data_IF_362226712789
#
_entry.id   IF_362226712789
#
_cell.length_a   1.000
_cell.length_b   1.000
_cell.length_c   1.000
_cell.angle_alpha   90.00
_cell.angle_beta   90.00
_cell.angle_gamma   90.00
#
_symmetry.space_group_name_H-M   'P 1'
#
loop_
_entity.id
_entity.type
_entity.pdbx_description
1 polymer ?
#
# COMPACT_ATOMS: atom_id res chain seq x y z
N UNK A 1 21.37 -9.01 8.13
CA UNK A 1 21.68 -7.65 9.14
C UNK A 1 20.86 -6.69 8.41
N UNK A 2 20.96 -5.34 9.28
CA UNK A 2 20.39 -3.75 8.95
C UNK A 2 21.42 -3.29 8.17
N UNK A 3 22.55 -3.48 7.41
CA UNK A 3 23.76 -3.48 6.64
C UNK A 3 23.02 -3.83 5.41
N UNK A 4 22.21 -4.86 5.49
CA UNK A 4 22.04 -6.07 3.97
C UNK A 4 20.65 -5.56 3.57
N UNK A 5 19.55 -5.00 4.73
CA UNK A 5 18.30 -4.58 4.54
C UNK A 5 18.65 -2.97 3.81
N UNK A 6 19.69 -2.19 4.61
CA UNK A 6 19.94 -1.01 3.88
C UNK A 6 20.52 -0.69 2.55
N UNK A 7 21.40 -1.99 2.41
CA UNK A 7 22.40 -2.20 0.74
C UNK A 7 20.76 -2.14 0.15
N UNK A 8 20.10 -3.26 0.23
CA UNK A 8 18.92 -3.59 -0.77
C UNK A 8 18.20 -2.42 -1.03
N UNK A 9 17.70 -1.48 0.26
CA UNK A 9 16.40 -0.31 -0.11
C UNK A 9 17.28 0.74 -0.97
N UNK A 10 18.86 0.64 -0.95
CA UNK A 10 19.21 2.00 -1.66
C UNK A 10 19.44 1.53 -3.34
N UNK A 11 19.99 0.36 -3.66
CA UNK A 11 19.44 -0.55 -4.65
C UNK A 11 18.88 -0.58 -5.04
N UNK A 12 17.38 -0.64 -4.62
CA UNK A 12 15.98 -0.64 -5.04
C UNK A 12 15.57 0.47 -5.52
N UNK A 13 15.83 1.69 -4.36
CA UNK A 13 15.44 3.28 -4.87
C UNK A 13 16.39 3.48 -6.17
N UNK A 14 17.25 3.40 -6.34
CA UNK A 14 18.25 3.46 -7.42
C UNK A 14 17.88 2.61 -8.63
N UNK A 15 17.53 1.38 -8.64
CA UNK A 15 16.87 0.85 -9.63
C UNK A 15 15.71 1.68 -10.53
N UNK A 16 14.75 1.61 -9.27
CA UNK A 16 13.52 2.41 -9.63
C UNK A 16 13.50 3.41 -10.03
N UNK A 17 14.25 4.60 -9.76
CA UNK A 17 14.59 6.09 -10.11
C UNK A 17 15.64 6.22 -11.54
N UNK A 18 15.77 4.61 -11.73
CA UNK A 18 16.95 5.17 -13.44
C UNK A 18 16.12 4.06 -14.21
N UNK A 19 14.64 3.87 -13.79
CA UNK A 19 13.58 3.04 -14.80
C UNK A 19 13.08 3.95 -15.58
N UNK A 20 12.93 5.23 -15.67
CA UNK A 20 12.47 5.97 -16.74
C UNK A 20 13.31 6.99 -16.73
N UNK A 21 12.86 7.76 -17.81
CA UNK A 21 13.37 9.39 -18.03
C UNK A 21 13.61 10.58 -16.65
N UNK A 22 12.85 10.07 -15.51
CA UNK A 22 12.84 11.09 -14.70
C UNK A 22 12.48 10.25 -13.31
N UNK A 23 13.31 10.66 -11.96
CA UNK A 23 12.83 9.85 -10.58
C UNK A 23 11.39 9.66 -10.56
N UNK A 24 11.51 8.65 -9.83
CA UNK A 24 10.40 7.75 -9.94
C UNK A 24 9.19 8.63 -9.48
N UNK A 25 8.92 9.59 -8.08
CA UNK A 25 8.49 10.82 -7.79
C UNK A 25 7.82 11.39 -8.67
N UNK A 26 8.26 11.60 -9.76
CA UNK A 26 8.38 12.73 -11.16
C UNK A 26 7.39 11.84 -12.40
N UNK A 27 6.74 10.54 -12.21
CA UNK A 27 6.07 9.57 -13.09
C UNK A 27 4.56 10.09 -12.84
N UNK A 28 4.06 10.11 -13.63
CA UNK A 28 2.32 9.85 -13.53
C UNK A 28 1.86 8.98 -12.81
N UNK A 29 1.18 8.75 -12.27
CA UNK A 29 0.46 7.57 -11.38
C UNK A 29 0.45 6.47 -12.10
N UNK A 30 0.25 6.51 -13.46
CA UNK A 30 -0.06 5.17 -13.91
C UNK A 30 1.49 4.84 -14.39
N UNK A 31 2.07 5.63 -14.62
CA UNK A 31 3.56 5.03 -15.01
C UNK A 31 4.41 4.56 -13.95
N UNK A 32 3.95 4.88 -12.96
CA UNK A 32 4.37 4.77 -11.50
C UNK A 32 3.88 3.34 -11.02
N UNK A 33 2.62 2.99 -11.05
CA UNK A 33 1.83 1.71 -11.22
C UNK A 33 2.61 0.62 -11.92
N UNK A 34 2.94 1.33 -13.24
CA UNK A 34 3.65 0.40 -14.03
C UNK A 34 5.34 0.02 -14.07
N UNK A 35 6.07 1.09 -13.10
CA UNK A 35 7.13 0.87 -12.53
C UNK A 35 7.37 -0.47 -11.67
N UNK A 36 6.15 -0.07 -10.52
CA UNK A 36 5.95 -1.36 -9.64
C UNK A 36 5.45 -2.30 -10.14
N UNK A 37 5.07 -2.56 -10.95
CA UNK A 37 4.80 -3.83 -11.48
C UNK A 37 5.66 -4.68 -11.74
N UNK A 38 6.72 -4.20 -12.83
CA UNK A 38 7.52 -4.71 -13.49
C UNK A 38 8.53 -4.92 -11.99
N UNK A 39 8.59 -4.34 -10.72
CA UNK A 39 9.48 -5.03 -10.14
C UNK A 39 8.46 -6.02 -8.86
N UNK A 40 7.44 -5.64 -9.17
CA UNK A 40 6.78 -6.66 -7.93
C UNK A 40 7.01 -7.86 -7.14
N UNK A 41 8.21 -8.51 -8.15
CA UNK A 41 8.52 -10.14 -7.95
C UNK A 41 10.08 -9.84 -6.94
N UNK A 42 10.78 -8.67 -7.35
CA UNK A 42 11.86 -8.40 -6.57
C UNK A 42 11.68 -8.31 -4.71
N UNK A 43 12.78 -8.48 -4.09
CA UNK A 43 13.03 -8.63 -3.11
C UNK A 43 12.69 -7.02 -2.25
N UNK A 44 13.24 -6.34 -2.75
CA UNK A 44 13.05 -4.75 -2.60
C UNK A 44 11.71 -4.42 -2.82
N UNK A 45 10.90 -5.08 -3.31
CA UNK A 45 9.34 -4.33 -3.69
C UNK A 45 8.76 -5.23 -2.33
N UNK A 46 8.80 -6.06 -2.07
CA UNK A 46 8.04 -7.14 -1.18
C UNK A 46 8.83 -6.39 0.34
N UNK A 47 10.24 -6.10 0.65
CA UNK A 47 10.39 -5.47 1.79
C UNK A 47 9.37 -4.28 2.03
N UNK A 48 9.45 -3.43 1.05
CA UNK A 48 9.00 -1.99 0.95
C UNK A 48 6.85 -2.71 1.26
N UNK A 49 6.71 -2.95 0.86
CA UNK A 49 5.31 -3.33 0.41
C UNK A 49 5.12 -4.13 2.16
N UNK A 50 5.56 -5.22 2.78
CA UNK A 50 5.75 -6.09 4.02
C UNK A 50 5.83 -4.74 5.56
N UNK A 51 6.78 -3.78 5.29
CA UNK A 51 6.69 -2.39 5.70
C UNK A 51 5.29 -1.49 5.58
N UNK A 52 4.89 -1.40 4.47
CA UNK A 52 3.96 -0.66 4.32
C UNK A 52 2.46 -1.03 4.95
N UNK A 53 2.33 -2.23 4.81
CA UNK A 53 1.24 -2.90 5.71
C UNK A 53 1.27 -3.21 7.34
N UNK A 54 2.75 -3.78 7.81
CA UNK A 54 3.15 -3.34 8.98
C UNK A 54 3.06 -2.19 9.39
N UNK A 55 3.46 -1.24 8.90
CA UNK A 55 3.02 0.20 9.61
C UNK A 55 1.71 0.69 9.56
N UNK A 56 1.22 0.42 8.63
CA UNK A 56 -0.38 1.11 8.52
C UNK A 56 -1.77 -0.08 9.42
N UNK A 57 -1.03 -1.20 9.93
CA UNK A 57 -2.13 -1.63 10.71
C UNK A 57 -1.50 -2.18 12.14
N UNK A 58 0.13 -1.18 12.59
CA UNK A 58 -0.01 -1.46 13.27
C UNK A 58 0.29 -0.14 14.20
N UNK A 59 -0.37 1.05 13.84
CA UNK A 59 -0.27 2.57 14.08
C UNK A 59 -1.84 3.26 14.20
N UNK A 60 -2.30 2.94 15.45
CA UNK A 60 -3.34 3.71 15.38
C UNK A 60 -3.84 4.94 15.40
N UNK A 61 -2.21 5.54 15.47
CA UNK A 61 -2.44 7.25 14.76
C UNK A 61 -3.07 7.58 13.27
N UNK A 62 -2.77 6.47 12.71
CA UNK A 62 -2.98 6.80 11.59
C UNK A 62 -4.48 6.40 10.75
N UNK A 63 -4.79 5.29 11.37
CA UNK A 63 -6.24 4.54 11.01
C UNK A 63 -7.58 5.84 10.55
N UNK A 64 -7.76 6.45 11.12
CA UNK A 64 -8.50 7.51 10.84
C UNK A 64 -8.29 8.63 9.56
N UNK A 65 -6.78 8.13 8.93
CA UNK A 65 -6.81 9.10 7.75
C UNK A 65 -6.88 7.78 6.48
N UNK A 66 -6.74 6.68 6.68
CA UNK A 66 -6.91 5.46 5.85
C UNK A 66 -8.33 4.97 5.98
N UNK A 67 -9.23 5.41 6.64
CA UNK A 67 -10.63 4.52 6.84
C UNK A 67 -10.82 3.46 7.49
N UNK A 68 -9.50 2.86 8.45
CA UNK A 68 -9.13 1.61 9.17
C UNK A 68 -9.55 1.77 10.33
N UNK A 69 -10.79 1.11 10.74
CA UNK A 69 -11.31 1.46 11.93
C UNK A 69 -11.06 0.46 13.42
N UNK A 70 -9.62 -0.28 13.42
CA UNK A 70 -8.76 -0.98 13.71
C UNK A 70 -9.27 -2.39 14.11
N UNK A 71 -8.63 -3.44 14.52
CA UNK A 71 -8.59 -4.87 14.79
C UNK A 71 -10.65 -4.74 15.01
N UNK A 72 -11.13 -5.78 14.62
CA UNK A 72 -12.89 -6.30 14.92
C UNK A 72 -12.95 -7.37 14.75
N UNK A 73 -12.35 -8.33 14.84
CA UNK A 73 -12.43 -9.95 15.50
C UNK A 73 -12.90 -10.27 16.50
N UNK A 74 -12.39 -9.30 17.62
CA UNK A 74 -12.67 -9.36 18.83
C UNK A 74 -14.02 -8.76 19.30
N UNK A 75 -14.40 -8.11 18.25
CA UNK A 75 -15.98 -7.06 18.40
C UNK A 75 -16.83 -7.63 17.67
N UNK A 76 -16.80 -9.36 16.92
CA UNK A 76 -17.97 -9.46 16.13
C UNK A 76 -17.47 -9.26 14.27
N UNK A 77 -16.72 -8.61 14.54
CA UNK A 77 -15.82 -8.13 12.96
C UNK A 77 -16.69 -6.74 12.53
N UNK A 78 -16.59 -6.77 10.73
CA UNK A 78 -16.71 -5.52 10.15
C UNK A 78 -18.63 -5.27 10.16
N UNK A 79 -19.01 -6.42 10.41
CA UNK A 79 -20.72 -6.23 9.89
C UNK A 79 -21.33 -5.21 10.14
N UNK A 80 -20.95 -4.45 11.56
CA UNK A 80 -21.82 -3.08 12.17
C UNK A 80 -20.78 -2.29 12.65
N UNK A 81 -19.41 -2.60 11.72
CA UNK A 81 -18.36 -1.05 12.19
C UNK A 81 -17.38 -1.06 10.67
N UNK A 82 -18.51 -0.48 10.02
CA UNK A 82 -18.16 0.44 8.82
C UNK A 82 -17.76 -0.72 7.62
N UNK A 83 -17.92 -1.66 7.63
CA UNK A 83 -17.91 -2.51 6.53
C UNK A 83 -18.48 -1.72 5.13
N UNK A 84 -20.03 -1.25 5.43
CA UNK A 84 -20.34 -0.29 4.28
C UNK A 84 -20.52 1.40 4.33
N UNK A 85 -19.45 1.40 4.86
CA UNK A 85 -18.96 2.97 5.14
C UNK A 85 -18.47 2.99 4.10
N UNK A 86 -18.01 2.80 2.69
CA UNK A 86 -17.89 3.12 2.01
C UNK A 86 -17.78 4.33 1.19
N UNK A 87 -16.96 5.21 1.19
CA UNK A 87 -17.91 6.88 0.34
C UNK A 87 -17.28 6.74 -1.51
N UNK A 88 -16.52 5.95 -1.79
CA UNK A 88 -16.42 5.62 -3.03
C UNK A 88 -17.09 4.70 -3.83
N UNK A 89 -18.15 3.81 -3.38
CA UNK A 89 -19.11 3.27 -3.63
C UNK A 89 -20.16 3.95 -4.32
N UNK A 90 -20.53 3.76 -4.96
CA UNK A 90 -21.75 4.39 -5.26
C UNK A 90 -23.30 4.01 -4.95
N UNK A 91 -24.03 4.73 -3.97
CA UNK A 91 -24.82 3.98 -3.40
C UNK A 91 -26.50 3.73 -4.53
N UNK A 92 -26.24 3.42 -5.54
CA UNK A 92 -27.08 3.15 -6.35
C UNK A 92 -28.09 1.96 -6.68
N UNK A 93 -27.73 0.79 -5.51
CA UNK A 93 -28.40 -0.43 -5.07
C UNK A 93 -28.34 -1.36 -5.88
N UNK A 94 -27.04 -1.35 -6.75
CA UNK A 94 -26.93 -2.54 -8.13
C UNK A 94 -25.79 -2.93 -7.75
N UNK A 95 -26.08 -4.20 -7.36
CA UNK A 95 -25.34 -5.38 -6.80
C UNK A 95 -24.94 -5.59 -8.53
N UNK A 96 -23.75 -5.29 -8.87
CA UNK A 96 -23.36 -6.06 -10.19
C UNK A 96 -23.12 -7.56 -10.58
N UNK A 97 -23.83 -8.32 -10.36
CA UNK A 97 -23.79 -9.46 -11.09
C UNK A 97 -23.27 -10.18 -11.90
#
# INVERSE_FOLDING_TARGET
SNFERKALLRAGVTALDGMFDCCFLNLSEEVQVEALTKIEKYPFFEDVRAAAVRHLYSNPDIWAHFGYEGPSAHLGGYMKRGFDDIPWIPDDGKIDE
#
